data_IF_033063709599
#
_entry.id   IF_033063709599
#
_cell.length_a   1.000
_cell.length_b   1.000
_cell.length_c   1.000
_cell.angle_alpha   90.00
_cell.angle_beta   90.00
_cell.angle_gamma   90.00
#
_symmetry.space_group_name_H-M   'P 1'
#
loop_
_entity.id
_entity.type
_entity.pdbx_description
1 polymer ?
#
# COMPACT_ATOMS: atom_id res chain seq x y z
N UNK A 1 -9.84 4.24 37.34
CA UNK A 1 -11.27 4.30 37.34
C UNK A 1 -11.70 5.71 36.93
N UNK A 2 -12.13 5.92 35.64
CA UNK A 2 -13.14 6.96 34.77
C UNK A 2 -14.10 6.15 33.80
N UNK A 3 -15.15 5.90 34.09
CA UNK A 3 -16.11 5.34 33.15
C UNK A 3 -16.58 6.17 32.73
N UNK A 4 -16.76 6.90 31.08
CA UNK A 4 -17.65 7.37 30.47
C UNK A 4 -18.26 6.60 29.41
N UNK A 5 -19.46 5.96 29.80
CA UNK A 5 -19.99 5.50 29.27
C UNK A 5 -21.39 6.05 29.15
N UNK A 6 -21.66 6.63 27.54
CA UNK A 6 -22.74 7.24 27.17
C UNK A 6 -23.06 7.62 25.78
N UNK A 7 -23.65 7.83 24.98
CA UNK A 7 -24.95 6.93 24.29
C UNK A 7 -24.95 6.64 22.79
N UNK A 8 -25.78 5.46 22.85
CA UNK A 8 -26.19 5.31 21.40
C UNK A 8 -27.64 5.80 20.72
N UNK A 9 -27.61 6.36 19.83
CA UNK A 9 -28.79 6.68 18.80
C UNK A 9 -28.85 7.04 17.59
N UNK A 10 -28.66 6.95 16.83
CA UNK A 10 -29.97 6.59 15.73
C UNK A 10 -29.70 7.03 14.49
N UNK A 11 -29.76 6.22 13.21
CA UNK A 11 -29.96 6.79 11.95
C UNK A 11 -30.57 7.60 11.51
N UNK A 12 -30.27 8.44 10.70
CA UNK A 12 -31.30 9.24 9.33
C UNK A 12 -30.64 9.23 8.08
N UNK A 13 -31.25 7.60 7.18
CA UNK A 13 -31.42 8.17 5.77
C UNK A 13 -31.68 9.37 5.66
N UNK A 14 -31.22 10.10 4.48
CA UNK A 14 -32.37 11.35 3.55
C UNK A 14 -31.72 11.42 2.07
N UNK A 15 -32.67 10.73 1.75
CA UNK A 15 -32.76 11.03 0.24
C UNK A 15 -33.60 12.66 -0.03
N UNK A 16 -32.76 13.22 -1.07
CA UNK A 16 -33.69 14.20 -1.37
C UNK A 16 -33.12 14.76 -2.80
N UNK A 17 -33.68 14.59 -4.33
CA UNK A 17 -35.12 14.52 -4.37
C UNK A 17 -34.96 15.08 -6.20
N UNK A 18 -35.49 13.80 -6.88
CA UNK A 18 -35.76 14.17 -8.31
C UNK A 18 -35.94 15.80 -8.78
N UNK A 19 -35.52 16.02 -9.97
CA UNK A 19 -36.37 16.85 -11.03
C UNK A 19 -36.37 16.38 -12.13
N UNK A 20 -36.95 16.47 -13.05
CA UNK A 20 -37.68 15.41 -13.88
C UNK A 20 -38.01 16.75 -15.05
N UNK A 21 -37.11 16.77 -16.33
CA UNK A 21 -37.94 16.78 -17.94
C UNK A 21 -37.57 18.67 -18.06
N UNK A 22 -38.16 19.04 -19.66
CA UNK A 22 -38.07 17.64 -20.95
C UNK A 22 -37.13 17.59 -22.11
N UNK A 23 -36.88 17.24 -22.59
CA UNK A 23 -36.26 16.89 -24.08
C UNK A 23 -37.54 17.47 -24.89
N UNK A 24 -36.48 17.53 -26.37
CA UNK A 24 -37.12 17.33 -27.35
C UNK A 24 -35.80 16.91 -28.02
N UNK A 25 -35.25 15.50 -28.52
CA UNK A 25 -35.76 15.26 -30.02
C UNK A 25 -34.91 15.73 -31.51
N UNK A 26 -33.77 15.52 -31.87
CA UNK A 26 -33.39 14.34 -32.36
C UNK A 26 -32.39 14.47 -33.61
N UNK A 27 -31.52 13.83 -34.04
CA UNK A 27 -30.86 13.04 -34.83
C UNK A 27 -29.88 11.88 -34.93
N UNK A 28 -30.29 11.04 -35.67
CA UNK A 28 -29.31 9.87 -35.33
C UNK A 28 -27.72 9.49 -36.09
N UNK A 29 -27.22 9.08 -35.46
CA UNK A 29 -25.71 8.60 -35.80
C UNK A 29 -25.36 7.16 -35.13
N UNK A 30 -24.90 6.40 -36.45
CA UNK A 30 -24.74 5.15 -36.33
C UNK A 30 -23.61 4.38 -36.06
N UNK A 31 -24.08 3.40 -35.09
CA UNK A 31 -23.55 2.44 -34.98
C UNK A 31 -21.96 2.17 -34.85
N UNK A 32 -21.32 1.38 -33.28
CA UNK A 32 -20.33 0.73 -33.37
C UNK A 32 -19.16 1.26 -33.68
N UNK A 33 -18.18 1.56 -32.29
CA UNK A 33 -17.03 0.34 -31.89
C UNK A 33 -17.30 0.42 -30.29
N UNK A 34 -16.79 -0.63 -29.91
CA UNK A 34 -16.16 -0.86 -28.60
C UNK A 34 -14.85 -0.55 -28.50
N UNK A 35 -14.13 -0.55 -27.17
CA UNK A 35 -12.90 -0.43 -26.72
C UNK A 35 -12.51 1.27 -26.84
N UNK A 36 -12.52 2.12 -25.93
CA UNK A 36 -11.64 2.85 -25.69
C UNK A 36 -11.25 2.71 -24.19
N UNK A 37 -9.97 1.47 -24.29
CA UNK A 37 -9.12 1.57 -23.11
C UNK A 37 -9.21 2.74 -22.55
N UNK A 38 -9.53 3.77 -21.37
CA UNK A 38 -8.73 4.48 -20.45
C UNK A 38 -7.83 3.52 -19.57
N UNK A 39 -7.41 2.95 -20.31
CA UNK A 39 -5.93 1.80 -19.65
C UNK A 39 -4.65 3.43 -20.60
N UNK A 40 -5.02 4.65 -19.25
CA UNK A 40 -3.60 5.41 -18.98
C UNK A 40 -2.19 4.87 -18.78
N UNK A 41 -1.90 4.23 -20.67
CA UNK A 41 -0.40 3.78 -20.19
C UNK A 41 0.33 5.00 -19.64
N UNK A 42 0.63 4.67 -18.15
CA UNK A 42 2.24 4.18 -17.79
C UNK A 42 1.86 2.84 -17.08
N UNK A 43 2.14 1.74 -17.69
CA UNK A 43 2.04 0.40 -16.81
C UNK A 43 2.63 1.00 -15.53
N UNK A 44 2.47 1.42 -14.62
CA UNK A 44 3.08 1.34 -13.82
C UNK A 44 2.47 -0.07 -12.81
N UNK A 45 3.54 -0.76 -12.36
CA UNK A 45 3.68 -1.74 -11.91
C UNK A 45 2.54 -2.23 -10.86
N UNK A 46 1.26 -2.39 -11.31
CA UNK A 46 0.10 -2.67 -10.51
C UNK A 46 0.58 -4.45 -9.65
N UNK A 47 1.80 -4.29 -8.90
CA UNK A 47 2.25 -5.30 -7.86
C UNK A 47 3.39 -4.74 -6.56
N UNK A 48 3.34 -5.42 -5.90
CA UNK A 48 4.30 -4.99 -4.73
C UNK A 48 5.75 -5.72 -5.12
N UNK A 49 6.42 -5.21 -4.09
CA UNK A 49 7.90 -5.45 -4.11
C UNK A 49 8.22 -5.07 -2.68
N UNK A 50 9.18 -6.49 -2.33
CA UNK A 50 9.74 -7.12 -1.10
C UNK A 50 10.70 -6.01 -0.20
N UNK A 51 10.59 -5.70 0.88
CA UNK A 51 11.75 -4.62 1.58
C UNK A 51 13.36 -5.29 1.26
N UNK A 52 13.38 -6.59 0.84
CA UNK A 52 14.89 -6.95 0.37
C UNK A 52 14.89 -6.12 -0.95
N UNK A 53 13.90 -6.39 -2.01
CA UNK A 53 13.86 -5.70 -3.33
C UNK A 53 14.21 -3.89 -3.17
N UNK A 54 13.50 -3.59 -2.47
CA UNK A 54 13.87 -1.86 -1.87
C UNK A 54 14.77 -1.37 -1.55
N UNK A 55 15.74 -2.14 -0.53
CA UNK A 55 16.73 -2.19 0.34
C UNK A 55 17.95 -2.48 -0.88
N UNK A 56 18.03 -3.21 -1.84
CA UNK A 56 19.00 -3.35 -2.72
C UNK A 56 18.59 -2.37 -4.00
N UNK A 57 17.64 -1.89 -4.38
CA UNK A 57 17.82 -1.36 -5.38
C UNK A 57 17.15 0.39 -5.09
N UNK A 58 18.11 1.45 -4.72
CA UNK A 58 18.00 2.35 -4.21
C UNK A 58 17.41 3.62 -5.37
N UNK A 59 18.10 3.04 -6.54
CA UNK A 59 17.98 3.69 -7.48
C UNK A 59 16.52 3.58 -8.10
N UNK A 60 15.99 2.73 -7.87
CA UNK A 60 14.60 2.54 -8.25
C UNK A 60 13.63 3.19 -7.28
N UNK A 61 13.81 3.75 -6.17
CA UNK A 61 12.61 4.60 -4.91
C UNK A 61 12.37 5.67 -5.74
N UNK A 62 10.79 5.68 -6.22
CA UNK A 62 10.27 6.86 -6.50
C UNK A 62 10.07 8.19 -5.91
N UNK A 63 10.29 7.95 -4.48
CA UNK A 63 10.38 8.98 -3.76
C UNK A 63 11.54 9.24 -2.41
N UNK A 64 12.10 10.54 -2.18
CA UNK A 64 13.28 10.70 -1.46
C UNK A 64 12.79 10.65 -0.04
N UNK A 65 11.50 10.97 0.22
CA UNK A 65 11.14 10.54 2.02
C UNK A 65 10.07 9.85 1.89
N UNK A 66 9.67 9.25 3.54
CA UNK A 66 7.99 8.80 3.73
C UNK A 66 7.80 9.19 5.29
N UNK A 67 6.43 9.53 5.15
CA UNK A 67 5.82 10.16 6.56
C UNK A 67 4.95 8.44 7.21
N UNK A 68 5.90 7.99 8.22
CA UNK A 68 5.93 6.99 8.68
C UNK A 68 5.57 6.95 10.02
N UNK A 69 4.05 6.97 11.23
CA UNK A 69 3.87 7.44 12.33
C UNK A 69 4.19 8.73 13.09
N UNK A 70 3.68 9.70 11.71
CA UNK A 70 3.55 11.34 11.76
C UNK A 70 4.95 11.68 11.57
N UNK A 71 6.10 10.50 11.68
CA UNK A 71 7.64 11.66 11.63
C UNK A 71 7.97 11.35 9.87
N UNK A 72 8.82 12.63 9.49
CA UNK A 72 9.24 12.15 7.94
C UNK A 72 10.58 11.60 8.07
N UNK A 73 11.25 10.79 7.72
CA UNK A 73 12.23 9.95 7.21
C UNK A 73 13.07 10.08 5.76
N UNK A 74 14.07 10.77 5.66
CA UNK A 74 14.59 10.91 4.09
C UNK A 74 15.01 9.30 4.10
N UNK A 75 15.57 9.17 2.64
CA UNK A 75 15.78 7.67 1.93
C UNK A 75 16.89 7.21 2.73
N UNK A 76 17.85 8.03 3.18
CA UNK A 76 19.12 7.53 4.01
C UNK A 76 18.82 6.84 5.18
N UNK A 77 17.72 7.45 5.87
CA UNK A 77 17.33 7.19 7.08
C UNK A 77 16.02 6.11 6.92
N UNK A 78 15.67 5.83 6.00
CA UNK A 78 14.98 4.88 5.48
C UNK A 78 15.26 3.79 4.96
N UNK A 79 16.79 3.51 4.64
CA UNK A 79 17.55 2.82 4.05
C UNK A 79 18.80 2.31 5.10
N UNK A 80 18.79 3.18 5.74
CA UNK A 80 19.53 2.61 7.26
C UNK A 80 18.42 1.82 8.47
N UNK A 81 17.50 1.63 8.27
CA UNK A 81 16.38 1.38 9.20
C UNK A 81 16.14 0.09 8.19
N UNK A 82 15.95 -0.19 6.74
CA UNK A 82 15.79 -1.53 6.37
C UNK A 82 17.11 -1.93 6.55
N UNK A 83 18.62 -1.32 6.83
CA UNK A 83 19.48 -2.32 7.09
C UNK A 83 19.78 -2.89 8.58
N UNK A 84 18.58 -1.86 9.08
CA UNK A 84 19.24 -2.65 10.51
C UNK A 84 18.42 -4.04 10.99
N UNK A 85 18.66 -5.12 11.17
CA UNK A 85 18.01 -5.95 11.57
C UNK A 85 17.20 -6.17 12.43
N UNK A 86 15.81 -6.78 12.84
CA UNK A 86 14.84 -6.28 14.00
C UNK A 86 15.07 -7.16 14.88
N UNK A 87 15.35 -8.43 14.91
CA UNK A 87 16.12 -8.99 15.95
C UNK A 87 14.55 -9.08 16.86
N UNK A 88 13.68 -9.15 16.98
CA UNK A 88 12.58 -9.38 17.63
C UNK A 88 11.81 -8.05 18.15
N UNK A 89 12.60 -7.35 17.68
CA UNK A 89 11.93 -5.84 17.89
C UNK A 89 10.51 -5.22 17.42
N UNK A 90 9.78 -5.29 18.06
CA UNK A 90 8.36 -5.14 17.01
C UNK A 90 8.42 -3.77 16.16
N UNK A 91 8.47 -2.55 16.87
CA UNK A 91 9.19 -1.58 16.14
C UNK A 91 9.91 -1.34 14.43
N UNK A 92 10.85 -2.38 14.58
CA UNK A 92 11.66 -2.68 13.63
C UNK A 92 11.04 -3.45 12.44
N UNK A 93 10.53 -4.29 13.03
CA UNK A 93 9.56 -5.76 12.71
C UNK A 93 8.29 -5.02 11.53
N UNK A 94 7.50 -3.80 12.37
CA UNK A 94 6.41 -3.15 11.56
C UNK A 94 7.39 -2.05 10.47
N UNK A 95 7.99 -1.32 10.95
CA UNK A 95 8.43 -0.12 9.53
C UNK A 95 9.18 -0.94 8.50
N UNK A 96 10.04 -1.87 8.56
CA UNK A 96 10.77 -2.21 7.60
C UNK A 96 9.73 -2.64 6.83
N UNK A 97 8.27 -3.37 7.22
CA UNK A 97 7.54 -3.97 6.15
C UNK A 97 6.86 -2.65 5.65
N UNK A 98 6.14 -1.05 6.48
CA UNK A 98 5.17 -0.64 6.15
C UNK A 98 6.06 0.34 4.92
N UNK A 99 7.65 0.42 5.15
CA UNK A 99 8.50 1.40 4.13
C UNK A 99 8.76 0.46 2.75
N UNK A 100 8.13 -0.91 2.47
CA UNK A 100 8.11 -1.53 1.13
C UNK A 100 6.36 -1.17 0.58
N UNK A 101 5.88 -1.13 2.09
CA UNK A 101 4.18 -1.44 1.00
C UNK A 101 4.25 0.29 0.98
N UNK A 102 4.80 0.90 1.60
CA UNK A 102 4.61 2.41 0.75
C UNK A 102 5.48 2.67 -0.38
N UNK A 103 6.90 2.58 -0.06
CA UNK A 103 7.43 2.58 -1.94
C UNK A 103 6.66 1.61 -2.66
N UNK A 104 6.48 0.67 -2.86
CA UNK A 104 5.50 -0.23 -3.66
C UNK A 104 4.70 1.01 -3.98
N UNK A 105 3.37 1.22 -3.22
CA UNK A 105 2.55 2.01 -3.36
C UNK A 105 2.72 3.37 -4.04
N UNK A 106 4.12 4.07 -3.68
CA UNK A 106 5.01 5.13 -4.34
C UNK A 106 4.62 5.01 -5.75
N UNK A 107 5.38 3.38 -5.87
CA UNK A 107 5.69 2.90 -7.20
C UNK A 107 4.35 2.29 -7.73
N UNK A 108 3.09 2.98 -7.89
CA UNK A 108 1.80 2.56 -8.36
C UNK A 108 1.25 1.00 -8.18
N UNK A 109 1.67 0.53 -7.07
CA UNK A 109 0.89 -0.54 -6.44
C UNK A 109 -0.47 -0.51 -5.85
N UNK A 110 -1.51 -1.10 -5.83
CA UNK A 110 -2.96 -0.89 -5.56
C UNK A 110 -3.00 -1.24 -4.06
N UNK A 111 -3.36 -0.30 -3.17
CA UNK A 111 -3.39 -0.01 -1.50
C UNK A 111 -4.92 -0.53 -0.84
N UNK A 112 -5.76 -0.86 -2.27
CA UNK A 112 -6.81 -1.26 -1.74
C UNK A 112 -7.14 -2.75 -0.68
N UNK A 113 -6.33 -3.38 -0.78
CA UNK A 113 -6.31 -4.36 0.06
C UNK A 113 -5.78 -4.45 1.68
N UNK A 114 -4.88 -3.31 1.55
CA UNK A 114 -4.34 -2.75 3.00
C UNK A 114 -4.23 -1.55 3.33
N UNK A 115 -5.30 -0.61 2.93
CA UNK A 115 -5.88 0.89 3.28
C UNK A 115 -5.89 0.80 5.02
N UNK A 116 -6.75 -0.19 5.21
CA UNK A 116 -7.02 -0.25 6.89
C UNK A 116 -5.79 -0.34 7.53
N UNK A 117 -4.93 -0.96 7.15
CA UNK A 117 -3.43 -1.72 7.72
C UNK A 117 -2.53 -0.56 7.82
N UNK A 118 -2.53 0.19 6.61
CA UNK A 118 -1.58 1.44 6.58
C UNK A 118 -2.07 2.23 7.63
N UNK A 119 -3.58 2.95 8.00
CA UNK A 119 -3.76 4.07 8.81
C UNK A 119 -3.52 3.57 10.37
N UNK A 120 -3.53 1.87 10.74
CA UNK A 120 -3.09 1.10 11.59
C UNK A 120 -2.20 1.61 12.49
N UNK A 121 -0.89 1.07 11.28
CA UNK A 121 0.07 0.86 11.55
C UNK A 121 1.11 2.36 11.48
N UNK A 122 0.31 3.34 11.13
CA UNK A 122 1.25 4.17 11.26
C UNK A 122 0.65 5.06 12.83
N UNK A 123 -1.09 4.64 13.00
CA UNK A 123 -1.27 5.11 14.35
C UNK A 123 -0.36 4.51 15.74
N UNK A 124 -0.22 3.45 15.13
CA UNK A 124 0.64 2.29 16.17
C UNK A 124 2.11 2.53 16.17
N UNK A 125 3.00 3.44 14.98
CA UNK A 125 4.45 3.59 14.99
C UNK A 125 4.07 5.16 15.68
N UNK A 126 2.94 5.82 15.83
CA UNK A 126 3.38 6.90 16.58
C UNK A 126 3.02 7.07 18.16
N UNK A 127 2.26 5.68 18.50
CA UNK A 127 2.07 5.76 19.69
C UNK A 127 3.64 4.50 20.11
N UNK A 128 4.32 4.13 19.50
CA UNK A 128 5.24 3.46 19.53
C UNK A 128 6.68 3.92 18.57
N UNK A 129 7.28 5.01 18.61
CA UNK A 129 8.24 5.53 18.13
C UNK A 129 8.91 4.20 18.04
N UNK A 130 9.99 4.53 17.05
CA UNK A 130 11.15 3.62 16.35
C UNK A 130 12.06 3.43 17.96
N UNK A 131 12.44 2.22 17.76
CA UNK A 131 13.28 1.99 19.13
C UNK A 131 12.74 1.80 20.56
N UNK A 132 11.48 2.13 20.77
CA UNK A 132 10.70 1.73 21.78
C UNK A 132 10.85 0.36 21.98
N UNK A 133 10.41 -0.04 23.67
CA UNK A 133 10.11 -1.70 23.44
C UNK A 133 8.90 -1.59 24.23
N UNK A 134 7.61 -2.01 23.24
CA UNK A 134 6.51 -2.34 23.82
C UNK A 134 6.54 -3.98 23.88
N UNK A 135 5.59 -3.60 25.12
CA UNK A 135 5.16 -5.22 25.39
C UNK A 135 3.34 -5.76 25.30
N UNK A 136 3.46 -7.23 26.07
CA UNK A 136 2.17 -7.94 25.48
C UNK A 136 1.13 -7.20 24.32
N UNK A 137 0.14 -6.89 24.45
CA UNK A 137 -0.85 -6.36 23.78
C UNK A 137 -0.36 -5.63 22.36
N UNK A 138 0.45 -4.28 23.24
CA UNK A 138 1.08 -3.49 22.07
C UNK A 138 2.12 -3.73 21.28
N UNK A 139 3.12 -5.03 21.44
CA UNK A 139 3.73 -5.79 20.95
C UNK A 139 3.04 -6.55 20.00
N UNK A 140 2.17 -7.39 20.58
CA UNK A 140 1.58 -8.54 19.65
C UNK A 140 0.57 -7.49 18.64
N UNK A 141 0.06 -6.68 18.78
CA UNK A 141 -0.38 -5.41 17.55
C UNK A 141 0.44 -5.21 16.79
N UNK A 142 1.58 -5.04 16.84
CA UNK A 142 2.38 -4.57 15.80
C UNK A 142 3.05 -5.39 14.91
N UNK A 143 3.55 -6.16 16.05
CA UNK A 143 3.61 -7.72 14.92
C UNK A 143 2.48 -8.38 13.53
N UNK A 144 0.93 -8.58 14.54
CA UNK A 144 0.14 -8.56 13.41
C UNK A 144 0.22 -7.82 12.12
N UNK A 145 -0.09 -6.11 12.66
CA UNK A 145 0.17 -5.34 11.48
C UNK A 145 1.18 -5.72 10.70
N UNK A 146 2.58 -5.50 10.75
CA UNK A 146 3.48 -6.42 10.14
C UNK A 146 3.23 -6.96 9.61
N UNK A 147 2.67 -8.59 9.48
CA UNK A 147 2.50 -9.77 8.90
C UNK A 147 1.31 -8.91 8.28
N UNK A 148 0.60 -8.37 8.08
CA UNK A 148 -0.24 -7.80 7.17
C UNK A 148 0.11 -7.46 5.91
N UNK A 149 1.34 -6.16 6.73
CA UNK A 149 2.05 -5.85 5.50
C UNK A 149 2.73 -6.33 4.46
N UNK A 150 3.89 -7.35 5.09
CA UNK A 150 4.60 -8.62 4.82
C UNK A 150 3.91 -9.50 3.98
N UNK A 151 2.81 -10.05 4.04
CA UNK A 151 1.65 -10.89 2.75
C UNK A 151 1.36 -9.79 2.04
N UNK A 152 1.21 -8.63 1.89
CA UNK A 152 1.01 -7.34 0.80
C UNK A 152 2.38 -7.73 0.24
N UNK A 153 3.15 -6.93 0.71
CA UNK A 153 4.69 -6.94 0.24
C UNK A 153 5.44 -8.32 -0.51
N UNK A 154 4.60 -9.20 -0.18
CA UNK A 154 5.20 -10.49 -1.14
C UNK A 154 3.75 -11.13 -2.01
N UNK A 155 3.11 -10.40 -2.18
CA UNK A 155 1.69 -10.36 -3.17
C UNK A 155 0.69 -11.65 -2.92
N UNK A 156 0.89 -11.66 -1.61
CA UNK A 156 -0.28 -12.94 -1.18
C UNK A 156 -1.02 -12.53 -0.94
N UNK A 157 -1.62 -10.81 -1.07
CA UNK A 157 -2.77 -9.74 -0.67
C UNK A 157 -2.76 -8.77 -1.58
N UNK A 158 -3.78 -7.92 -2.30
CA UNK A 158 -3.28 -7.19 -2.84
C UNK A 158 -3.21 -7.24 -4.47
N UNK A 159 -2.44 -6.79 -5.12
CA UNK A 159 -2.30 -6.67 -6.63
C UNK A 159 -1.33 -7.73 -7.17
N UNK A 160 -0.58 -8.54 -6.22
CA UNK A 160 0.13 -9.56 -6.09
C UNK A 160 1.97 -9.02 -7.19
N UNK A 161 2.54 -9.87 -6.66
CA UNK A 161 4.16 -9.90 -6.99
C UNK A 161 4.71 -9.38 -8.25
N UNK A 162 5.56 -8.45 -8.05
CA UNK A 162 6.10 -8.33 -9.54
C UNK A 162 7.01 -9.21 -9.43
N UNK A 163 7.16 -9.53 -10.90
CA UNK A 163 7.90 -10.80 -11.56
C UNK A 163 9.55 -9.94 -11.61
N UNK A 164 10.64 -10.79 -10.25
CA UNK A 164 11.80 -10.08 -10.81
C UNK A 164 12.35 -10.12 -12.17
N UNK A 165 12.64 -9.27 -13.30
CA UNK A 165 12.41 -10.21 -14.53
C UNK A 165 13.61 -11.20 -14.59
N UNK A 166 12.74 -11.71 -15.12
CA UNK A 166 13.00 -13.54 -15.67
C UNK A 166 14.68 -12.71 -16.48
N UNK A 167 15.53 -13.73 -16.32
CA UNK A 167 16.60 -13.32 -17.65
C UNK A 167 15.79 -14.26 -19.03
N UNK A 168 15.72 -13.50 -20.06
CA UNK A 168 15.11 -13.70 -21.02
C UNK A 168 15.80 -14.84 -21.80
N UNK A 169 14.82 -15.78 -21.62
CA UNK A 169 15.77 -17.12 -22.61
C UNK A 169 16.68 -16.38 -23.65
N UNK A 170 17.84 -16.76 -24.22
CA UNK A 170 18.57 -16.00 -25.06
C UNK A 170 18.18 -16.96 -26.63
N UNK A 171 17.79 -16.26 -27.42
CA UNK A 171 17.25 -16.56 -28.88
C UNK A 171 18.38 -17.90 -28.79
N UNK A 172 17.98 -19.47 -28.93
CA UNK A 172 18.38 -20.34 -29.14
C UNK A 172 19.00 -20.48 -30.70
N UNK A 173 20.55 -20.16 -31.17
CA UNK A 173 20.26 -19.86 -32.47
C UNK A 173 20.11 -21.35 -33.27
N UNK A 174 19.79 -20.58 -34.65
CA UNK A 174 18.99 -21.95 -35.85
C UNK A 174 20.28 -23.02 -35.66
N UNK A 175 20.36 -24.16 -35.20
CA UNK A 175 21.08 -25.60 -35.62
C UNK A 175 21.61 -25.27 -36.69
N UNK A 176 22.94 -25.62 -36.96
CA UNK A 176 23.36 -25.60 -38.39
C UNK A 176 23.81 -26.75 -38.04
#
# INVERSE_FOLDING_TARGET
MRKVLCVVAIVAASACSRDRSPLPSGVDEPGLSLSDSGKRVTAQADCSLTQGFWKNHEAAWPVEELILGGTTYTKTQLLAILMTPPRGAATYILIDQLIAARLSIANGADPAAIAETLVAADAWLAANPLGSKPTGAARDAGVALAALLDDYNNGVTGPGHCAEASPRPLPTPPGG
#
